data_IF_708321067953
#
_entry.id   IF_708321067953
#
_cell.length_a   1.000
_cell.length_b   1.000
_cell.length_c   1.000
_cell.angle_alpha   90.00
_cell.angle_beta   90.00
_cell.angle_gamma   90.00
#
_symmetry.space_group_name_H-M   'P 1'
#
loop_
_entity.id
_entity.type
_entity.pdbx_description
1 polymer ?
#
# COMPACT_ATOMS: atom_id res chain seq x y z
N UNK A 1 -54.32 -15.24 -50.61
CA UNK A 1 -54.29 -15.41 -49.16
C UNK A 1 -52.43 -16.24 -48.93
N UNK A 2 -51.82 -15.30 -47.88
CA UNK A 2 -50.51 -15.63 -48.33
C UNK A 2 -49.19 -14.75 -48.01
N UNK A 3 -49.48 -13.09 -48.33
CA UNK A 3 -48.94 -12.34 -48.49
C UNK A 3 -48.16 -11.89 -46.89
N UNK A 4 -49.09 -11.93 -45.87
CA UNK A 4 -48.80 -11.63 -44.82
C UNK A 4 -47.66 -12.33 -44.06
N UNK A 5 -48.08 -13.70 -44.07
CA UNK A 5 -47.42 -14.69 -43.21
C UNK A 5 -45.58 -14.86 -43.22
N UNK A 6 -45.14 -14.18 -44.43
CA UNK A 6 -43.83 -14.05 -44.52
C UNK A 6 -42.94 -12.70 -44.31
N UNK A 7 -43.79 -11.97 -43.92
CA UNK A 7 -43.71 -10.43 -43.18
C UNK A 7 -43.78 -10.59 -41.42
N UNK A 8 -44.47 -11.63 -40.96
CA UNK A 8 -44.32 -11.80 -39.50
C UNK A 8 -43.43 -12.70 -39.10
N UNK A 9 -43.23 -13.92 -40.25
CA UNK A 9 -42.33 -14.99 -40.24
C UNK A 9 -40.66 -14.08 -39.89
N UNK A 10 -40.34 -12.66 -40.78
CA UNK A 10 -39.34 -11.90 -41.27
C UNK A 10 -38.83 -11.13 -39.62
N UNK A 11 -40.03 -10.50 -39.00
CA UNK A 11 -40.13 -9.85 -37.84
C UNK A 11 -40.10 -10.87 -36.53
N UNK A 12 -40.28 -12.17 -36.36
CA UNK A 12 -40.10 -12.97 -35.54
C UNK A 12 -38.54 -13.31 -35.84
N UNK A 13 -37.98 -13.71 -37.13
CA UNK A 13 -36.80 -13.98 -37.11
C UNK A 13 -35.78 -12.97 -36.82
N UNK A 14 -36.33 -11.48 -36.97
CA UNK A 14 -35.39 -10.46 -36.48
C UNK A 14 -35.45 -10.31 -34.93
N UNK A 15 -36.70 -10.45 -34.35
CA UNK A 15 -36.35 -10.65 -33.06
C UNK A 15 -35.94 -11.39 -32.20
N UNK A 16 -35.97 -13.09 -32.33
CA UNK A 16 -34.83 -13.68 -32.41
C UNK A 16 -33.41 -13.85 -32.64
N UNK A 17 -33.22 -13.34 -33.50
CA UNK A 17 -31.55 -12.52 -33.72
C UNK A 17 -31.36 -11.62 -32.88
N UNK A 18 -32.10 -10.40 -32.39
CA UNK A 18 -31.81 -9.62 -31.51
C UNK A 18 -31.52 -10.05 -30.32
N UNK A 19 -32.67 -10.84 -29.91
CA UNK A 19 -32.37 -11.38 -28.56
C UNK A 19 -31.03 -12.50 -28.32
N UNK A 20 -30.80 -13.25 -29.65
CA UNK A 20 -29.56 -14.08 -29.07
C UNK A 20 -28.29 -13.18 -29.27
N UNK A 21 -27.96 -11.83 -30.21
CA UNK A 21 -27.42 -10.95 -30.22
C UNK A 21 -26.77 -10.38 -28.75
N UNK A 22 -28.07 -10.04 -28.16
CA UNK A 22 -28.22 -9.00 -26.89
C UNK A 22 -27.60 -10.54 -26.02
N UNK A 23 -28.22 -11.72 -25.59
CA UNK A 23 -27.73 -12.91 -24.99
C UNK A 23 -26.42 -13.10 -24.96
N UNK A 24 -25.74 -12.68 -26.17
CA UNK A 24 -24.61 -13.61 -26.28
C UNK A 24 -23.31 -12.03 -25.78
N UNK A 25 -23.72 -10.92 -26.13
CA UNK A 25 -23.71 -9.44 -25.10
C UNK A 25 -23.32 -10.12 -24.45
N UNK A 26 -24.53 -10.13 -23.61
CA UNK A 26 -24.18 -10.14 -21.73
C UNK A 26 -23.23 -11.42 -21.44
N UNK A 27 -23.24 -12.50 -22.42
CA UNK A 27 -22.48 -13.46 -22.29
C UNK A 27 -20.71 -12.84 -22.02
N UNK A 28 -20.59 -11.96 -23.09
CA UNK A 28 -19.02 -11.47 -22.70
C UNK A 28 -18.44 -10.38 -22.35
N UNK A 29 -19.52 -10.36 -20.91
CA UNK A 29 -18.90 -9.46 -19.91
C UNK A 29 -18.19 -9.92 -18.73
N UNK A 30 -17.05 -11.19 -18.94
CA UNK A 30 -16.69 -11.57 -18.22
C UNK A 30 -15.16 -11.17 -18.34
N UNK A 31 -14.79 -9.47 -17.99
CA UNK A 31 -14.23 -8.83 -17.55
C UNK A 31 -13.40 -9.51 -16.34
N UNK A 32 -12.08 -9.31 -16.46
CA UNK A 32 -11.01 -9.40 -15.58
C UNK A 32 -11.48 -8.26 -14.52
N UNK A 33 -12.35 -8.86 -13.37
CA UNK A 33 -12.20 -7.99 -12.08
C UNK A 33 -10.72 -8.11 -11.10
N UNK A 34 -10.15 -7.02 -11.90
CA UNK A 34 -9.09 -6.41 -10.80
C UNK A 34 -9.39 -6.15 -9.17
N UNK A 35 -9.06 -6.92 -8.59
CA UNK A 35 -9.38 -6.80 -7.43
C UNK A 35 -8.84 -5.54 -6.90
N UNK A 36 -9.34 -4.37 -6.53
CA UNK A 36 -8.47 -3.11 -6.50
C UNK A 36 -7.77 -3.49 -5.47
N UNK A 37 -6.38 -3.19 -5.54
CA UNK A 37 -5.09 -3.93 -4.07
C UNK A 37 -5.94 -2.51 -3.38
N UNK A 38 -6.64 -3.18 -2.40
CA UNK A 38 -7.03 -2.37 -1.03
C UNK A 38 -5.74 -1.81 -0.46
N UNK A 39 -5.94 -0.29 0.71
CA UNK A 39 -4.87 -0.25 1.27
C UNK A 39 -4.57 -1.43 2.25
N UNK A 40 -3.23 -1.32 2.06
CA UNK A 40 -2.60 -2.36 3.57
C UNK A 40 -2.46 -1.68 4.89
N UNK A 41 -2.70 -2.38 6.25
CA UNK A 41 -2.39 -2.01 7.23
C UNK A 41 -1.34 -2.82 7.80
N UNK A 42 -0.17 -2.70 8.62
CA UNK A 42 0.27 -3.05 9.15
C UNK A 42 0.51 -2.78 10.84
N UNK A 43 0.10 -3.74 11.80
CA UNK A 43 0.09 -3.39 13.13
C UNK A 43 1.08 -4.11 14.26
N UNK A 44 1.63 -3.45 14.58
CA UNK A 44 2.51 -4.25 15.97
C UNK A 44 1.50 -4.87 17.06
N UNK A 45 2.10 -5.77 17.79
CA UNK A 45 1.72 -6.68 18.74
C UNK A 45 1.01 -5.38 19.75
N UNK A 46 0.14 -5.26 20.82
CA UNK A 46 -0.50 -4.45 21.60
C UNK A 46 0.44 -4.64 22.71
N UNK A 47 1.40 -3.33 23.03
CA UNK A 47 1.73 -2.99 24.73
C UNK A 47 0.83 -2.62 25.65
N UNK A 48 0.70 -3.85 26.42
CA UNK A 48 -0.07 -3.98 27.73
C UNK A 48 0.75 -3.59 28.73
N UNK A 49 1.86 -3.58 28.76
CA UNK A 49 2.32 -3.03 29.97
C UNK A 49 2.09 -1.68 30.81
N UNK A 50 1.52 -0.72 30.62
CA UNK A 50 0.46 0.89 30.61
C UNK A 50 -1.13 0.30 30.89
N UNK A 51 -1.06 -0.99 31.08
CA UNK A 51 -2.52 -1.36 31.39
C UNK A 51 -3.20 -0.21 32.52
N UNK A 52 -4.26 0.09 31.97
CA UNK A 52 -5.46 0.70 31.02
C UNK A 52 -4.93 0.96 29.85
N UNK A 53 -3.80 1.87 29.95
CA UNK A 53 -3.68 2.25 28.43
C UNK A 53 -2.82 1.07 27.37
N UNK A 54 -3.68 0.85 26.89
CA UNK A 54 -3.07 -0.30 25.37
C UNK A 54 -2.38 0.71 23.93
N UNK A 55 -1.39 0.41 23.89
CA UNK A 55 -0.82 1.10 22.66
C UNK A 55 -0.26 -0.01 21.36
N UNK A 56 -0.33 0.52 20.80
CA UNK A 56 0.45 -0.57 18.94
C UNK A 56 0.97 0.57 17.59
N UNK A 57 1.36 0.29 17.24
CA UNK A 57 2.07 0.97 16.05
C UNK A 57 1.16 0.45 14.95
N UNK A 58 1.13 1.47 14.20
CA UNK A 58 0.03 1.12 12.91
C UNK A 58 0.82 1.78 11.44
N UNK A 59 1.01 0.97 10.82
CA UNK A 59 1.99 1.53 9.27
C UNK A 59 0.35 1.02 8.61
N UNK A 60 -0.01 2.74 8.18
CA UNK A 60 -0.88 2.45 6.81
C UNK A 60 -0.58 2.87 4.97
N UNK A 61 -1.01 2.48 4.34
CA UNK A 61 -0.40 2.75 2.74
C UNK A 61 -2.08 2.57 2.16
N UNK A 62 -1.92 3.30 1.42
CA UNK A 62 -3.17 3.36 -0.19
C UNK A 62 -2.88 2.47 -0.77
N UNK A 63 -3.59 2.30 -1.85
CA UNK A 63 -3.71 1.05 -3.36
C UNK A 63 -2.63 1.41 -3.60
N UNK A 64 -1.85 2.31 -3.58
CA UNK A 64 -0.80 2.65 -4.44
C UNK A 64 0.84 1.96 -3.65
N UNK A 65 0.17 1.89 -2.49
CA UNK A 65 1.56 1.06 -1.91
C UNK A 65 1.97 2.72 -0.91
N UNK A 66 1.71 3.77 -1.41
CA UNK A 66 2.64 4.89 -0.54
C UNK A 66 1.42 4.94 1.22
N UNK A 67 2.84 5.16 1.79
CA UNK A 67 2.43 4.70 2.97
C UNK A 67 1.23 6.53 3.70
N UNK A 68 0.99 6.56 4.37
CA UNK A 68 -0.24 7.50 4.95
C UNK A 68 0.03 7.79 6.21
N UNK A 69 0.93 9.24 6.29
CA UNK A 69 1.84 9.90 7.61
C UNK A 69 0.56 10.66 8.49
N UNK A 70 -0.67 10.78 7.86
CA UNK A 70 -1.82 12.23 8.17
C UNK A 70 -2.89 11.71 8.70
N UNK A 71 -2.62 10.38 9.42
CA UNK A 71 -3.86 9.35 10.40
C UNK A 71 -4.53 10.70 11.67
N UNK A 72 -5.99 10.76 11.43
CA UNK A 72 -6.26 11.44 12.56
C UNK A 72 -6.80 10.47 13.63
N UNK A 73 -7.47 10.40 14.75
CA UNK A 73 -8.25 9.85 15.56
C UNK A 73 -9.85 9.20 14.59
N UNK A 74 -10.20 10.06 14.48
CA UNK A 74 -11.67 10.26 13.29
C UNK A 74 -11.11 9.42 12.11
N UNK A 75 -10.28 8.85 11.58
CA UNK A 75 -9.90 7.89 10.21
C UNK A 75 -9.44 6.73 11.05
N UNK A 76 -9.43 6.60 12.24
CA UNK A 76 -8.96 4.70 12.89
C UNK A 76 -10.11 4.58 13.97
N UNK A 77 -10.61 3.37 13.61
CA UNK A 77 -11.35 2.36 14.08
C UNK A 77 -10.70 1.33 14.64
N UNK A 78 -10.48 1.65 16.21
CA UNK A 78 -10.63 -0.06 16.59
C UNK A 78 -11.63 -0.75 17.04
N UNK A 79 -11.27 -2.22 16.78
CA UNK A 79 -12.59 -3.01 17.39
C UNK A 79 -12.23 -4.28 18.83
N UNK A 80 -12.87 -3.57 20.07
CA UNK A 80 -12.35 -4.79 21.22
C UNK A 80 -13.80 -5.74 21.42
N UNK A 81 -13.71 -6.55 21.47
CA UNK A 81 -14.89 -8.04 21.68
C UNK A 81 -15.92 -7.27 20.86
N UNK A 82 -15.55 -6.97 19.60
CA UNK A 82 -16.90 -6.63 18.55
C UNK A 82 -17.68 -5.16 19.16
N UNK A 83 -16.97 -4.18 20.08
CA UNK A 83 -17.43 -2.84 19.90
C UNK A 83 -16.32 -2.15 19.56
N UNK A 84 -17.27 -1.37 18.22
CA UNK A 84 -15.96 -0.05 17.89
C UNK A 84 -15.27 0.78 18.75
N UNK A 85 -14.30 1.15 19.33
CA UNK A 85 -13.71 1.86 20.15
C UNK A 85 -13.11 3.21 19.26
N UNK A 86 -12.96 4.26 19.49
CA UNK A 86 -12.15 5.29 18.90
C UNK A 86 -10.87 5.47 19.97
N UNK A 87 -9.68 5.33 19.14
CA UNK A 87 -8.70 5.89 19.68
C UNK A 87 -8.48 7.04 20.34
N UNK A 88 -8.04 7.37 21.76
CA UNK A 88 -7.91 8.27 22.24
C UNK A 88 -6.85 9.29 21.48
N UNK A 89 -5.82 9.14 21.43
CA UNK A 89 -4.38 9.37 20.62
C UNK A 89 -4.05 8.54 19.44
N UNK A 90 -3.92 9.57 17.92
CA UNK A 90 -2.81 8.91 17.30
C UNK A 90 -2.08 10.13 16.43
N UNK A 91 -0.79 9.69 16.56
CA UNK A 91 0.62 10.45 16.23
C UNK A 91 0.96 9.79 15.32
N UNK A 92 1.58 10.75 14.77
CA UNK A 92 2.86 10.08 14.00
C UNK A 92 4.31 10.34 14.63
N UNK A 93 4.39 8.43 14.59
CA UNK A 93 5.82 8.14 15.45
C UNK A 93 6.79 8.23 13.83
N UNK A 94 7.65 9.44 14.42
CA UNK A 94 8.72 9.46 13.52
C UNK A 94 9.99 8.50 14.34
N UNK A 95 10.28 7.42 13.46
CA UNK A 95 11.35 6.62 14.19
C UNK A 95 12.56 7.34 13.53
N UNK A 96 13.75 7.84 14.41
CA UNK A 96 15.29 7.78 13.63
C UNK A 96 15.95 6.90 13.53
N UNK A 97 16.74 7.18 11.97
CA UNK A 97 17.42 6.12 11.89
C UNK A 97 18.90 6.14 12.41
N UNK A 98 19.19 5.05 13.44
CA UNK A 98 20.42 4.98 14.21
C UNK A 98 21.28 4.25 13.09
N UNK A 99 22.17 4.66 12.32
CA UNK A 99 23.37 3.79 11.67
C UNK A 99 24.64 4.08 12.49
N UNK A 100 25.11 2.37 12.83
CA UNK A 100 26.28 2.41 12.79
C UNK A 100 26.80 1.74 12.12
N UNK A 101 28.50 2.57 11.68
CA UNK A 101 29.39 1.63 10.98
C UNK A 101 30.51 0.97 11.56
N UNK A 102 30.92 0.20 11.41
CA UNK A 102 32.04 -0.57 12.20
C UNK A 102 33.48 -0.91 11.34
N UNK A 103 34.26 -0.10 11.03
CA UNK A 103 35.55 -0.11 9.82
C UNK A 103 36.57 -0.50 10.44
N UNK A 104 36.86 -2.39 10.04
CA UNK A 104 38.20 -2.88 9.90
C UNK A 104 39.05 -2.22 9.73
N UNK A 105 39.90 -1.62 9.38
CA UNK A 105 40.93 -0.55 8.56
C UNK A 105 42.16 -1.12 8.57
N UNK A 106 42.88 -2.04 7.67
CA UNK A 106 43.98 -2.03 7.32
C UNK A 106 45.13 -1.37 7.56
N UNK A 107 46.50 -1.41 7.97
CA UNK A 107 47.69 -0.20 7.78
C UNK A 107 47.66 0.70 6.59
N UNK A 108 47.48 0.53 5.51
CA UNK A 108 47.95 0.45 4.65
C UNK A 108 46.19 2.65 4.35
N UNK A 109 45.32 2.39 5.08
CA UNK A 109 44.49 3.43 4.98
C UNK A 109 44.68 4.45 6.21
N UNK A 110 46.05 4.29 7.34
CA UNK A 110 46.15 4.97 7.86
C UNK A 110 47.24 5.57 6.97
N UNK A 111 48.09 5.72 6.26
CA UNK A 111 48.81 5.86 5.20
C UNK A 111 48.18 7.97 5.01
N UNK A 112 49.08 8.43 5.01
CA UNK A 112 48.62 9.99 4.34
C UNK A 112 49.38 10.28 2.85
N UNK A 113 48.13 10.61 2.56
CA UNK A 113 48.12 10.98 0.61
C UNK A 113 47.71 12.48 0.55
N UNK A 114 48.12 13.07 0.10
CA UNK A 114 48.06 14.45 -0.12
C UNK A 114 47.29 14.98 0.60
N UNK A 115 47.32 15.03 2.25
CA UNK A 115 46.35 15.53 3.19
C UNK A 115 45.38 15.13 3.64
N UNK A 116 45.63 13.54 3.43
CA UNK A 116 44.34 13.24 4.58
C UNK A 116 44.79 11.60 4.06
N UNK A 117 44.10 10.89 5.26
CA UNK A 117 44.17 9.11 4.87
C UNK A 117 42.87 8.78 4.24
N UNK A 118 43.02 7.33 3.84
CA UNK A 118 41.65 6.96 3.03
C UNK A 118 40.34 6.47 4.81
N UNK A 119 41.11 6.44 6.00
CA UNK A 119 40.07 6.36 6.66
C UNK A 119 39.32 7.90 6.70
N UNK A 120 40.15 8.50 7.03
CA UNK A 120 39.42 10.74 7.04
C UNK A 120 38.66 10.62 6.29
N UNK A 121 38.91 10.05 4.63
CA UNK A 121 38.11 10.10 3.67
C UNK A 121 36.31 9.60 3.60
N UNK A 122 36.94 8.38 3.93
CA UNK A 122 35.34 7.23 4.37
C UNK A 122 34.86 7.91 5.42
N UNK A 123 35.42 8.05 6.62
CA UNK A 123 34.84 8.99 7.37
C UNK A 123 33.94 10.83 7.34
N UNK A 124 34.77 11.57 6.62
CA UNK A 124 34.37 12.71 6.19
C UNK A 124 32.46 12.13 4.77
N UNK A 125 33.22 11.46 4.04
CA UNK A 125 32.07 11.02 3.70
C UNK A 125 30.87 10.62 3.86
N UNK A 126 30.70 9.68 5.29
CA UNK A 126 29.99 9.21 5.71
C UNK A 126 29.18 10.13 6.88
N UNK A 127 30.08 11.05 7.44
CA UNK A 127 29.32 12.36 7.63
C UNK A 127 28.36 13.25 6.61
N UNK A 128 29.25 13.43 5.59
CA UNK A 128 28.45 14.58 4.64
C UNK A 128 27.49 13.47 4.28
N UNK A 129 27.30 12.42 3.53
CA UNK A 129 26.08 11.75 3.60
C UNK A 129 25.28 11.51 4.72
N UNK A 130 25.29 11.65 5.88
CA UNK A 130 24.21 11.60 7.55
C UNK A 130 23.99 13.22 7.15
N UNK A 131 24.18 14.34 6.43
CA UNK A 131 23.37 15.74 6.86
C UNK A 131 23.06 15.82 5.05
N UNK A 132 22.93 15.00 4.21
CA UNK A 132 22.31 15.22 2.89
C UNK A 132 21.05 14.43 3.10
#
# INVERSE_FOLDING_TARGET
>A
MGGNERGDLLKIFNRLFLAFFLLVASLCQAGEVFAQAGGALIASAPETEFFPTIRFRLDAYDAQGIFIPALRPEDVQVIEDGQTLKPQRVELVRNGLQVIFVLNIGPVMARQLNGASGYQLIQKTLVDWSRS
#
